data_IF_718764904774
#
_entry.id   IF_718764904774
#
_cell.length_a   1.000
_cell.length_b   1.000
_cell.length_c   1.000
_cell.angle_alpha   90.00
_cell.angle_beta   90.00
_cell.angle_gamma   90.00
#
_symmetry.space_group_name_H-M   'P 1'
#
loop_
_entity.id
_entity.type
_entity.pdbx_description
1 polymer ?
#
# COMPACT_ATOMS: atom_id res chain seq x y z
N UNK A 1 22.64 67.58 -12.95
CA UNK A 1 22.50 66.41 -11.72
C UNK A 1 21.58 65.34 -12.20
N UNK A 2 22.24 63.95 -12.25
CA UNK A 2 21.97 62.85 -12.37
C UNK A 2 21.48 62.12 -11.45
N UNK A 3 20.08 62.08 -11.50
CA UNK A 3 19.38 60.97 -10.66
C UNK A 3 19.82 59.03 -10.97
N UNK A 4 20.50 58.31 -11.05
CA UNK A 4 20.63 56.91 -10.83
C UNK A 4 19.24 56.47 -10.56
N UNK A 5 18.69 55.38 -11.38
CA UNK A 5 17.89 54.75 -10.83
C UNK A 5 18.14 53.39 -10.43
N UNK A 6 17.90 52.74 -9.57
CA UNK A 6 18.32 51.48 -8.89
C UNK A 6 17.34 50.69 -9.20
N UNK A 7 17.28 49.66 -10.25
CA UNK A 7 16.80 48.36 -10.38
C UNK A 7 16.94 47.73 -9.31
N UNK A 8 16.33 47.33 -8.03
CA UNK A 8 16.17 45.76 -7.43
C UNK A 8 15.85 44.78 -8.10
N UNK A 9 16.54 43.88 -8.56
CA UNK A 9 15.77 42.95 -9.65
C UNK A 9 15.65 42.04 -8.10
N UNK A 10 14.46 41.21 -8.18
CA UNK A 10 13.69 40.42 -7.17
C UNK A 10 14.32 38.75 -8.07
N UNK A 11 15.28 38.11 -7.06
CA UNK A 11 15.41 36.90 -7.91
C UNK A 11 14.67 36.03 -7.48
N UNK A 12 14.06 35.42 -8.07
CA UNK A 12 12.80 34.33 -7.69
C UNK A 12 13.47 32.72 -7.11
N UNK A 13 13.32 32.44 -6.23
CA UNK A 13 14.17 31.31 -5.90
C UNK A 13 13.10 30.74 -6.58
N UNK A 14 13.93 29.36 -6.61
CA UNK A 14 13.20 27.92 -7.25
C UNK A 14 12.51 27.27 -5.82
N UNK A 15 10.95 27.00 -6.09
CA UNK A 15 10.48 26.24 -4.92
C UNK A 15 10.64 24.84 -5.21
N UNK A 16 11.62 24.54 -4.61
CA UNK A 16 11.83 22.97 -4.12
C UNK A 16 10.23 21.77 -3.72
N UNK A 17 10.03 21.83 -5.24
CA UNK A 17 8.99 20.68 -5.22
C UNK A 17 9.73 19.47 -4.23
N UNK A 18 9.00 18.91 -2.96
CA UNK A 18 9.00 17.65 -2.26
C UNK A 18 8.98 16.57 -2.97
N UNK A 19 9.97 15.90 -2.95
CA UNK A 19 9.82 14.26 -4.10
C UNK A 19 8.54 14.11 -3.11
N UNK A 20 7.64 12.66 -3.81
CA UNK A 20 6.91 12.18 -2.74
C UNK A 20 7.47 11.26 -2.31
N UNK A 21 7.09 10.91 -0.71
CA UNK A 21 7.66 10.20 0.28
C UNK A 21 8.69 8.64 -0.44
N UNK A 22 7.89 8.13 -1.17
CA UNK A 22 8.35 6.77 -1.73
C UNK A 22 9.27 6.63 -3.34
N UNK A 23 9.22 8.35 -3.80
CA UNK A 23 10.50 8.54 -4.28
C UNK A 23 12.00 8.58 -3.60
N UNK A 24 11.56 8.91 -2.53
CA UNK A 24 13.17 8.94 -1.85
C UNK A 24 13.52 7.03 -1.42
N UNK A 25 12.23 6.27 -1.54
CA UNK A 25 12.79 4.83 -0.92
C UNK A 25 12.13 3.87 -1.94
N UNK A 26 12.90 3.30 -2.45
CA UNK A 26 12.33 2.23 -3.34
C UNK A 26 11.70 1.16 -2.48
N UNK A 27 10.56 1.10 -2.31
CA UNK A 27 9.99 -0.04 -1.87
C UNK A 27 9.67 -1.18 -2.98
N UNK A 28 10.50 -2.50 -2.35
CA UNK A 28 10.25 -3.72 -2.94
C UNK A 28 10.43 -5.29 -2.48
N UNK A 29 8.94 -5.66 -2.97
CA UNK A 29 8.55 -7.28 -2.21
C UNK A 29 8.96 -7.63 -3.39
N UNK A 30 9.04 -8.90 -2.60
CA UNK A 30 9.08 -10.08 -3.38
C UNK A 30 8.14 -10.74 -3.36
N UNK A 31 7.59 -10.98 -4.84
CA UNK A 31 6.65 -11.92 -5.54
C UNK A 31 6.48 -13.49 -5.04
N UNK A 32 4.86 -13.97 -4.61
CA UNK A 32 4.69 -14.99 -4.30
C UNK A 32 4.97 -15.90 -5.85
N UNK A 33 4.60 -15.52 -7.11
CA UNK A 33 4.53 -15.89 -8.38
C UNK A 33 6.13 -15.47 -8.27
N UNK A 34 6.71 -15.34 -8.26
CA UNK A 34 8.56 -15.08 -8.42
C UNK A 34 8.48 -13.53 -9.50
N UNK A 35 9.77 -13.00 -8.90
CA UNK A 35 10.37 -11.65 -9.25
C UNK A 35 9.63 -10.81 -8.14
N UNK A 36 10.05 -9.61 -8.49
CA UNK A 36 9.16 -8.47 -7.21
C UNK A 36 8.76 -7.37 -7.74
N UNK A 37 7.72 -7.13 -6.92
CA UNK A 37 7.20 -5.58 -6.81
C UNK A 37 7.67 -4.20 -7.04
N UNK A 38 7.78 -3.71 -7.16
CA UNK A 38 8.67 -2.04 -6.66
C UNK A 38 7.42 -1.08 -7.25
N UNK A 39 6.67 -0.96 -5.85
CA UNK A 39 6.16 0.12 -5.52
C UNK A 39 6.01 1.91 -6.66
N UNK A 40 7.33 1.74 -6.88
CA UNK A 40 7.87 3.00 -7.76
C UNK A 40 7.10 2.92 -8.99
N UNK A 41 6.88 1.74 -9.45
CA UNK A 41 6.13 1.44 -10.77
C UNK A 41 4.75 1.82 -10.83
N UNK A 42 4.02 2.00 -9.61
CA UNK A 42 2.56 2.41 -9.62
C UNK A 42 2.07 3.94 -9.10
N UNK A 43 3.57 4.49 -9.34
CA UNK A 43 3.14 6.11 -9.23
C UNK A 43 2.11 6.42 -9.94
N UNK A 44 1.40 7.45 -9.53
CA UNK A 44 0.03 7.72 -10.24
C UNK A 44 -0.77 7.33 -9.81
N UNK A 45 -1.14 6.14 -8.98
CA UNK A 45 -2.19 5.26 -9.00
C UNK A 45 -2.33 5.04 -7.30
N UNK A 46 -3.73 5.04 -6.58
CA UNK A 46 -3.68 4.92 -5.04
C UNK A 46 -3.28 3.22 -5.17
N UNK A 47 -2.69 2.62 -4.02
CA UNK A 47 -2.71 1.75 -3.11
C UNK A 47 -3.39 1.24 -2.50
N UNK A 48 -3.60 -0.12 -2.70
CA UNK A 48 -4.46 -0.75 -1.05
C UNK A 48 -3.32 -1.74 -0.66
N UNK A 49 -2.33 -1.77 0.55
CA UNK A 49 -1.54 -2.29 0.81
C UNK A 49 -1.99 -3.14 2.17
N UNK A 50 -2.59 -4.62 1.84
CA UNK A 50 -3.19 -5.54 3.17
C UNK A 50 -2.20 -6.19 3.54
N UNK A 51 -1.81 -6.48 4.83
CA UNK A 51 -1.06 -7.77 5.28
C UNK A 51 -2.61 -8.87 5.74
N UNK A 52 -2.06 -9.79 5.43
CA UNK A 52 -3.10 -10.94 5.17
C UNK A 52 -2.53 -12.12 5.88
N UNK A 53 -3.48 -13.28 5.97
CA UNK A 53 -3.29 -14.24 6.96
C UNK A 53 -4.09 -15.73 6.22
N UNK A 54 -3.61 -16.59 6.19
CA UNK A 54 -4.58 -17.87 5.99
C UNK A 54 -5.31 -18.71 6.70
N UNK A 55 -5.03 -18.48 8.14
CA UNK A 55 -5.37 -19.19 9.12
C UNK A 55 -5.98 -18.04 9.94
N UNK A 56 -6.53 -17.07 9.41
CA UNK A 56 -7.11 -15.77 10.17
C UNK A 56 -9.03 -16.15 10.41
N UNK A 57 -9.89 -15.75 10.79
CA UNK A 57 -10.80 -15.27 10.72
C UNK A 57 -11.34 -14.54 10.58
N UNK A 58 -10.62 -13.01 10.03
CA UNK A 58 -10.77 -12.40 8.63
C UNK A 58 -10.53 -12.69 7.24
N UNK A 59 -9.53 -14.23 7.74
CA UNK A 59 -9.34 -14.77 5.96
C UNK A 59 -10.15 -14.91 5.02
N UNK A 60 -12.00 -14.83 5.38
CA UNK A 60 -12.98 -14.63 4.41
C UNK A 60 -13.13 -13.46 3.54
N UNK A 61 -12.28 -11.91 4.21
CA UNK A 61 -12.08 -10.97 3.21
C UNK A 61 -11.59 -10.91 2.02
N UNK A 62 -10.53 -11.59 1.72
CA UNK A 62 -9.87 -12.20 0.37
C UNK A 62 -10.62 -11.96 -0.52
N UNK A 63 -12.01 -12.68 -0.65
CA UNK A 63 -13.33 -12.68 -1.92
C UNK A 63 -13.24 -10.83 -1.93
N UNK A 64 -13.42 -10.15 -0.84
CA UNK A 64 -14.16 -8.75 -0.68
C UNK A 64 -12.14 -7.89 -1.51
N UNK A 65 -11.27 -8.08 -1.23
CA UNK A 65 -9.81 -7.71 -1.64
C UNK A 65 -9.97 -8.31 -3.14
N UNK A 66 -10.36 -9.42 -3.64
CA UNK A 66 -10.36 -9.50 -5.25
C UNK A 66 -11.84 -8.54 -5.80
N UNK A 67 -12.89 -8.76 -5.45
CA UNK A 67 -14.10 -7.81 -5.99
C UNK A 67 -13.11 -6.13 -6.10
N UNK A 68 -12.43 -5.77 -5.05
CA UNK A 68 -11.86 -4.26 -5.19
C UNK A 68 -11.21 -4.42 -6.38
N UNK A 69 -9.95 -5.60 -6.31
CA UNK A 69 -8.96 -5.48 -7.60
C UNK A 69 -9.58 -5.52 -9.13
N UNK A 70 -10.99 -6.57 -8.79
CA UNK A 70 -11.75 -6.63 -10.27
C UNK A 70 -12.62 -5.19 -11.00
N UNK A 71 -13.26 -4.49 -9.29
CA UNK A 71 -13.89 -3.50 -9.73
C UNK A 71 -13.21 -2.30 -9.67
N UNK A 72 -11.75 -2.27 -9.56
CA UNK A 72 -11.67 -0.63 -9.17
C UNK A 72 -9.74 -0.77 -10.15
N UNK A 73 -8.80 -1.99 -10.23
CA UNK A 73 -8.50 -2.25 -10.95
C UNK A 73 -8.15 -1.65 -12.63
N UNK A 74 -8.80 -2.16 -13.20
CA UNK A 74 -9.11 -1.39 -14.52
C UNK A 74 -9.14 0.69 -14.73
N UNK A 75 -9.43 0.77 -13.60
CA UNK A 75 -9.91 2.40 -13.21
C UNK A 75 -8.30 3.14 -12.12
N UNK A 76 -7.33 2.11 -12.21
CA UNK A 76 -5.99 2.76 -11.50
C UNK A 76 -5.80 1.96 -10.08
N UNK A 77 -6.58 1.53 -8.98
CA UNK A 77 -6.24 1.06 -7.93
C UNK A 77 -5.29 -0.06 -7.98
N UNK A 78 -4.68 -0.29 -7.12
CA UNK A 78 -3.48 -1.68 -7.03
C UNK A 78 -3.92 -2.30 -5.31
N UNK A 79 -4.63 -3.01 -5.48
CA UNK A 79 -4.17 -4.02 -4.18
C UNK A 79 -3.31 -4.75 -3.99
N UNK A 80 -2.42 -4.62 -3.03
CA UNK A 80 -1.60 -5.54 -2.90
C UNK A 80 -1.64 -6.37 -1.66
N UNK A 81 -1.83 -7.73 -1.73
CA UNK A 81 -1.84 -8.90 -0.57
C UNK A 81 -0.19 -8.81 0.08
N UNK A 82 -0.35 -9.07 1.55
CA UNK A 82 1.14 -9.08 2.17
C UNK A 82 0.79 -10.12 3.06
N UNK A 83 0.71 -11.16 2.68
CA UNK A 83 0.81 -12.46 3.55
C UNK A 83 2.16 -12.27 4.69
N UNK A 84 1.65 -12.58 5.89
CA UNK A 84 2.56 -12.64 7.57
C UNK A 84 2.26 -13.54 8.34
N UNK A 85 3.36 -13.84 8.61
CA UNK A 85 3.17 -14.94 9.84
C UNK A 85 3.32 -14.23 11.50
N UNK A 86 3.71 -12.77 11.18
CA UNK A 86 3.90 -12.15 12.60
C UNK A 86 2.77 -12.41 13.81
N UNK A 87 1.63 -12.77 13.13
CA UNK A 87 0.36 -12.99 14.01
C UNK A 87 0.40 -14.77 14.00
N UNK A 88 0.95 -15.41 14.09
CA UNK A 88 1.22 -16.81 14.03
C UNK A 88 -0.33 -17.25 13.27
N UNK A 89 -0.26 -16.96 12.04
CA UNK A 89 -1.79 -17.21 11.68
C UNK A 89 -1.37 -17.42 10.17
N UNK A 90 -0.36 -18.07 9.58
CA UNK A 90 -0.16 -18.03 8.33
C UNK A 90 0.13 -19.27 8.06
N UNK A 91 0.38 -20.28 6.68
CA UNK A 91 1.03 -21.03 6.57
C UNK A 91 2.63 -21.35 6.10
N UNK A 92 2.97 -22.08 6.57
CA UNK A 92 4.30 -22.68 6.64
C UNK A 92 5.52 -22.42 5.60
N UNK A 93 4.90 -22.42 4.54
CA UNK A 93 5.90 -22.10 3.13
C UNK A 93 5.05 -20.68 2.50
N UNK A 94 5.70 -20.04 1.25
CA UNK A 94 5.34 -18.99 0.12
C UNK A 94 4.23 -19.95 -0.80
N UNK A 95 4.56 -20.94 -1.28
CA UNK A 95 4.19 -22.50 -1.58
C UNK A 95 2.74 -22.62 -1.59
N UNK A 96 2.41 -22.98 0.01
CA UNK A 96 1.23 -23.33 0.40
C UNK A 96 0.32 -21.94 0.48
N UNK A 97 0.88 -21.17 0.75
CA UNK A 97 -0.08 -19.53 1.23
C UNK A 97 -0.42 -19.15 -0.41
N UNK A 98 0.34 -19.90 -1.74
CA UNK A 98 -0.29 -19.17 -3.12
C UNK A 98 -1.46 -20.52 -3.73
N UNK A 99 -0.90 -21.72 -3.20
CA UNK A 99 -1.80 -22.49 -3.62
C UNK A 99 -3.24 -22.37 -2.91
N UNK A 100 -3.10 -22.20 -1.47
CA UNK A 100 -4.34 -21.73 -0.71
C UNK A 100 -5.04 -20.96 -0.84
N UNK A 101 -4.65 -19.51 -1.76
CA UNK A 101 -5.33 -18.15 -2.29
C UNK A 101 -6.04 -18.77 -3.45
N UNK A 102 -4.90 -19.07 -4.37
CA UNK A 102 -5.57 -19.89 -5.62
C UNK A 102 -6.56 -20.62 -5.38
N UNK A 103 -7.06 -21.72 -4.69
CA UNK A 103 -7.72 -22.75 -4.64
C UNK A 103 -8.74 -22.57 -3.96
N UNK A 104 -8.54 -21.54 -3.03
CA UNK A 104 -9.91 -21.16 -2.24
C UNK A 104 -10.43 -19.82 -2.44
N UNK A 105 -10.06 -18.92 -3.18
CA UNK A 105 -10.17 -17.58 -3.39
C UNK A 105 -10.28 -17.45 -4.89
N UNK A 106 -9.47 -18.29 -5.86
CA UNK A 106 -9.28 -17.52 -7.19
C UNK A 106 -8.27 -16.08 -7.21
N UNK A 107 -7.78 -16.15 -6.67
CA UNK A 107 -6.78 -14.82 -6.39
C UNK A 107 -6.21 -14.34 -7.59
N UNK A 108 -6.06 -13.10 -8.14
CA UNK A 108 -5.40 -12.61 -8.79
C UNK A 108 -4.81 -11.34 -8.75
N UNK A 109 -5.39 -11.23 -7.82
CA UNK A 109 -4.41 -9.52 -7.02
C UNK A 109 -2.84 -9.95 -6.68
N UNK A 110 -1.99 -8.87 -7.12
CA UNK A 110 -0.66 -8.95 -6.75
C UNK A 110 -0.52 -9.51 -5.00
N UNK A 111 0.37 -10.59 -4.80
CA UNK A 111 0.18 -10.68 -3.58
C UNK A 111 2.11 -10.81 -3.21
N UNK A 112 2.72 -10.43 -2.35
CA UNK A 112 4.08 -10.86 -2.11
C UNK A 112 4.26 -12.31 -1.13
N UNK A 113 5.43 -12.64 -1.29
CA UNK A 113 5.74 -13.54 -0.35
C UNK A 113 5.74 -13.65 1.03
N UNK A 114 5.60 -14.51 2.05
CA UNK A 114 5.32 -13.96 3.56
C UNK A 114 6.62 -13.36 3.93
N UNK A 115 5.96 -11.86 4.28
CA UNK A 115 6.60 -10.57 4.75
C UNK A 115 6.20 -10.24 6.47
N UNK A 116 7.46 -10.77 7.04
CA UNK A 116 7.58 -9.46 8.41
C UNK A 116 6.89 -8.31 8.52
N UNK A 117 5.82 -7.63 8.70
CA UNK A 117 5.16 -6.56 8.66
C UNK A 117 5.31 -5.52 10.30
N UNK A 118 6.00 -6.57 11.24
CA UNK A 118 6.22 -5.34 12.48
C UNK A 118 7.46 -5.82 13.35
N UNK A 119 7.52 -4.80 14.32
CA UNK A 119 9.12 -5.00 15.13
C UNK A 119 10.28 -4.62 14.01
N UNK A 120 11.27 -4.77 15.00
CA UNK A 120 12.22 -4.55 14.38
C UNK A 120 12.97 -4.73 12.64
N UNK A 121 12.35 -6.12 12.76
CA UNK A 121 12.57 -7.20 11.40
C UNK A 121 11.47 -6.50 10.07
N UNK A 122 10.68 -5.85 10.47
CA UNK A 122 9.22 -6.00 9.61
C UNK A 122 10.55 -5.38 8.28
N UNK A 123 9.68 -5.12 7.14
CA UNK A 123 9.92 -4.96 6.06
C UNK A 123 10.12 -3.40 5.75
N UNK A 124 10.93 -2.75 4.77
CA UNK A 124 10.85 -1.87 4.80
C UNK A 124 10.03 -0.42 4.76
N UNK A 125 9.09 -0.82 3.90
CA UNK A 125 7.79 -0.45 3.72
C UNK A 125 7.13 0.06 4.95
N UNK A 126 6.72 -1.40 6.34
CA UNK A 126 6.42 -0.89 7.24
C UNK A 126 7.09 -0.37 8.59
N UNK A 127 8.38 -0.28 8.74
CA UNK A 127 9.09 0.57 9.12
C UNK A 127 8.56 1.91 9.05
N UNK A 128 8.85 2.15 7.60
CA UNK A 128 8.64 3.71 7.06
C UNK A 128 7.13 4.05 7.47
N UNK A 129 5.77 3.13 7.09
CA UNK A 129 4.81 3.33 7.69
C UNK A 129 4.77 3.82 9.19
N UNK A 130 5.59 3.02 10.22
CA UNK A 130 5.82 2.88 11.20
C UNK A 130 6.48 4.52 12.02
N UNK A 131 7.22 4.76 11.43
CA UNK A 131 8.64 5.96 11.45
C UNK A 131 7.82 7.36 11.46
N UNK A 132 6.96 7.06 10.31
CA UNK A 132 6.77 8.50 9.58
C UNK A 132 5.10 8.72 9.93
N UNK A 133 4.36 7.72 9.81
CA UNK A 133 2.80 7.66 10.29
C UNK A 133 2.14 7.12 11.64
N UNK A 134 3.37 6.49 12.72
CA UNK A 134 2.68 5.98 13.78
C UNK A 134 1.93 4.87 13.22
N UNK A 135 1.76 4.19 12.48
CA UNK A 135 1.41 3.11 11.49
C UNK A 135 1.61 1.95 12.01
N UNK A 136 1.59 0.67 12.66
CA UNK A 136 2.45 -0.65 12.71
C UNK A 136 0.83 -1.45 12.48
N UNK A 137 0.89 -2.29 11.96
CA UNK A 137 -0.18 -3.27 12.11
C UNK A 137 -0.57 -3.83 12.98
N UNK A 138 -1.50 -3.83 13.74
CA UNK A 138 -2.20 -4.43 15.35
C UNK A 138 -2.72 -6.01 15.29
N UNK A 139 -3.24 -6.58 14.21
CA UNK A 139 -3.65 -7.52 13.65
C UNK A 139 -3.40 -7.98 12.39
N UNK A 140 -4.05 -9.19 11.83
CA UNK A 140 -4.44 -9.57 10.34
C UNK A 140 -5.36 -8.65 9.73
N UNK A 141 -5.13 -8.65 8.20
CA UNK A 141 -6.39 -7.71 7.46
C UNK A 141 -5.86 -6.34 8.14
N UNK A 142 -5.34 -5.62 8.81
CA UNK A 142 -4.77 -4.43 8.81
C UNK A 142 -4.80 -3.79 7.51
N UNK A 143 -4.99 -2.39 6.97
CA UNK A 143 -4.81 -2.27 5.33
C UNK A 143 -4.42 -0.53 5.83
N UNK A 144 -3.42 -0.03 4.48
CA UNK A 144 -2.88 0.99 4.60
C UNK A 144 -3.35 1.44 2.81
N UNK A 145 -4.11 2.38 3.06
CA UNK A 145 -4.52 2.93 1.64
C UNK A 145 -3.18 4.14 1.37
N UNK A 146 -2.52 4.41 0.15
CA UNK A 146 -1.72 5.34 -0.39
C UNK A 146 -2.38 6.03 -1.16
N UNK A 147 -2.34 7.34 -1.73
CA UNK A 147 -2.31 8.43 -3.08
C UNK A 147 -1.68 8.17 -3.90
N UNK A 148 -1.33 8.28 -5.16
CA UNK A 148 -0.97 8.45 -6.21
C UNK A 148 0.38 8.97 -6.17
N UNK A 149 1.17 9.69 -4.76
CA UNK A 149 2.21 10.06 -4.73
C UNK A 149 2.94 9.15 -3.61
N UNK A 150 2.39 8.43 -3.02
CA UNK A 150 2.82 6.96 -1.68
C UNK A 150 2.78 7.60 -0.86
N UNK A 151 2.32 8.92 -0.72
CA UNK A 151 1.17 9.26 1.23
C UNK A 151 0.41 8.51 1.73
N UNK A 152 0.46 8.07 3.00
CA UNK A 152 -0.82 7.18 3.21
C UNK A 152 -2.27 8.40 3.66
N UNK A 153 -3.11 8.21 2.95
CA UNK A 153 -4.07 8.87 3.52
C UNK A 153 -5.12 8.48 4.59
N UNK A 154 -5.26 6.55 4.83
CA UNK A 154 -5.94 6.51 5.81
C UNK A 154 -5.82 4.87 5.90
N UNK A 155 -5.74 4.78 7.02
CA UNK A 155 -5.58 3.17 7.57
C UNK A 155 -6.86 2.78 8.36
N UNK A 156 -7.10 1.51 8.03
CA UNK A 156 -8.17 0.44 8.74
C UNK A 156 -7.88 -0.65 9.35
N UNK A 157 -8.52 -1.10 10.71
CA UNK A 157 -8.07 -2.29 11.09
C UNK A 157 -8.82 -3.42 10.59
N UNK A 158 -8.69 -4.59 11.22
CA UNK A 158 -9.45 -6.23 10.53
C UNK A 158 -10.77 -5.96 10.13
N UNK A 159 -11.56 -5.36 10.94
CA UNK A 159 -12.94 -5.22 10.88
C UNK A 159 -13.64 -4.38 10.02
N UNK A 160 -12.59 -3.50 9.66
CA UNK A 160 -13.47 -2.43 8.11
C UNK A 160 -13.59 -3.45 6.76
N UNK A 161 -14.48 -3.85 6.41
CA UNK A 161 -14.76 -4.65 5.05
C UNK A 161 -14.24 -4.29 4.40
N UNK A 162 -13.48 -4.44 2.89
CA UNK A 162 -12.94 -4.21 2.24
C UNK A 162 -14.14 -4.06 1.03
N UNK A 163 -15.40 -4.01 0.89
CA UNK A 163 -16.19 -4.15 0.03
C UNK A 163 -16.99 -3.26 0.76
N UNK A 164 -16.77 -2.66 1.86
CA UNK A 164 -17.49 -1.59 2.50
C UNK A 164 -17.83 -0.15 2.14
N UNK A 165 -18.92 0.43 2.62
CA UNK A 165 -18.97 1.50 2.09
C UNK A 165 -17.92 2.83 2.32
N UNK A 166 -17.61 2.63 3.53
CA UNK A 166 -16.35 3.74 3.92
C UNK A 166 -15.01 3.36 3.38
N UNK A 167 -14.71 2.06 2.52
CA UNK A 167 -13.50 1.75 1.93
C UNK A 167 -13.58 2.12 0.56
N UNK A 168 -15.00 2.06 -0.09
CA UNK A 168 -15.16 2.21 -1.28
C UNK A 168 -15.32 3.87 -1.57
N UNK A 169 -15.66 4.66 -0.70
CA UNK A 169 -15.66 6.30 -0.58
C UNK A 169 -14.28 6.55 -0.35
N UNK A 170 -13.24 6.34 0.19
CA UNK A 170 -12.05 6.34 0.48
C UNK A 170 -11.59 6.17 -1.29
N UNK A 171 -11.46 4.89 -1.22
CA UNK A 171 -10.71 4.68 -2.92
C UNK A 171 -11.16 5.08 -3.69
N UNK A 172 -12.75 5.84 -4.09
CA UNK A 172 -13.29 6.64 -5.13
C UNK A 172 -12.76 7.72 -5.15
N UNK A 173 -12.40 8.33 -4.20
CA UNK A 173 -11.81 10.13 -4.20
C UNK A 173 -10.33 9.91 -4.63
N UNK A 174 -9.91 8.93 -4.51
CA UNK A 174 -8.69 8.88 -4.90
C UNK A 174 -8.77 8.68 -6.67
N UNK A 175 -9.47 8.14 -7.02
CA UNK A 175 -9.99 7.46 -8.62
C UNK A 175 -10.19 8.78 -9.32
N UNK A 176 -10.51 9.54 -8.56
CA UNK A 176 -11.47 10.93 -9.03
C UNK A 176 -12.51 10.65 -9.80
N UNK A 177 -13.63 9.93 -9.21
CA UNK A 177 -15.01 9.59 -9.24
C UNK A 177 -15.64 10.41 -9.36
#
# INVERSE_FOLDING_TARGET
MHRRSLIAGLAALPALTALPAWAQASFRFDSIDGGQYDMAAWRGRPVLVVNTASLCGYTPQYDELQVLHEDYGPRGLVVLAVPSDDFRQELGSDEDVAEFCEVNFGLTLPMTTITPVRGAGAHPFYRWLRDTYGFEPGWNFNKVLLDGQGRMVQSFGSNTRPTGGRMRREIEALLGA
#
